data_IF_990331190085
#
_entry.id   IF_990331190085
#
_cell.length_a   1.000
_cell.length_b   1.000
_cell.length_c   1.000
_cell.angle_alpha   90.00
_cell.angle_beta   90.00
_cell.angle_gamma   90.00
#
_symmetry.space_group_name_H-M   'P 1'
#
loop_
_entity.id
_entity.type
_entity.pdbx_description
1 polymer ?
#
# COMPACT_ATOMS: atom_id res chain seq x y z
N UNK A 1 -11.97 0.84 -9.48
CA UNK A 1 -12.12 -0.54 -10.51
C UNK A 1 -10.51 -0.86 -10.17
N UNK A 2 -10.14 -2.13 -10.41
CA UNK A 2 -8.86 -2.84 -10.47
C UNK A 2 -8.20 -2.12 -11.35
N UNK A 3 -7.02 -2.50 -11.15
CA UNK A 3 -5.69 -1.64 -12.49
C UNK A 3 -5.32 -2.61 -12.57
N UNK A 4 -5.57 -3.15 -13.60
CA UNK A 4 -4.59 -4.86 -14.33
C UNK A 4 -3.44 -4.44 -15.15
N UNK A 5 -2.48 -5.27 -15.36
CA UNK A 5 -1.76 -5.72 -16.28
C UNK A 5 -2.45 -6.18 -17.33
N UNK A 6 -2.28 -5.84 -18.63
CA UNK A 6 -2.78 -7.25 -20.09
C UNK A 6 -0.73 -7.42 -20.59
N UNK A 7 -0.71 -8.18 -20.93
CA UNK A 7 0.12 -9.25 -21.76
C UNK A 7 0.51 -7.98 -23.63
N UNK A 8 1.45 -7.12 -23.57
CA UNK A 8 1.14 -6.84 -24.83
C UNK A 8 2.55 -7.44 -25.64
N UNK A 9 2.71 -6.84 -27.12
CA UNK A 9 4.05 -6.98 -28.04
C UNK A 9 4.04 -5.27 -28.40
N UNK A 10 5.12 -4.90 -28.82
CA UNK A 10 5.15 -3.31 -29.46
C UNK A 10 4.85 -3.68 -30.83
N UNK A 11 4.03 -3.32 -31.58
CA UNK A 11 3.67 -3.14 -33.28
C UNK A 11 5.18 -2.60 -33.41
N UNK A 12 5.54 -3.79 -35.21
CA UNK A 12 6.61 -3.76 -35.68
C UNK A 12 6.99 -2.15 -36.49
N UNK A 13 8.16 -1.81 -36.08
CA UNK A 13 8.82 -0.53 -36.43
C UNK A 13 8.23 0.70 -35.41
N UNK A 14 7.50 0.07 -34.18
CA UNK A 14 7.41 0.98 -32.66
C UNK A 14 8.90 1.43 -32.46
N UNK A 15 9.52 2.44 -32.21
CA UNK A 15 10.81 2.89 -31.51
C UNK A 15 11.05 2.80 -30.09
N UNK A 16 11.42 1.67 -29.51
CA UNK A 16 11.59 1.06 -27.92
C UNK A 16 11.78 2.60 -27.02
N UNK A 17 12.38 3.69 -27.80
CA UNK A 17 12.72 4.62 -27.11
C UNK A 17 11.81 5.43 -27.16
N UNK A 18 10.74 5.66 -28.12
CA UNK A 18 9.59 6.18 -28.34
C UNK A 18 8.29 6.17 -27.46
N UNK A 19 8.29 4.40 -27.46
CA UNK A 19 7.73 3.75 -25.96
C UNK A 19 7.83 3.91 -24.27
N UNK A 20 8.90 4.10 -24.22
CA UNK A 20 9.76 4.39 -23.06
C UNK A 20 9.05 5.78 -22.66
N UNK A 21 9.40 6.47 -23.35
CA UNK A 21 8.88 8.16 -23.33
C UNK A 21 7.75 8.41 -22.63
N UNK A 22 6.81 7.40 -23.58
CA UNK A 22 4.96 7.35 -23.52
C UNK A 22 4.78 6.41 -22.51
N UNK A 23 5.58 5.87 -21.75
CA UNK A 23 5.55 4.67 -20.69
C UNK A 23 5.74 5.97 -19.71
N UNK A 24 6.50 6.65 -19.73
CA UNK A 24 6.72 7.36 -18.87
C UNK A 24 6.05 8.65 -18.22
N UNK A 25 5.51 9.10 -19.51
CA UNK A 25 4.44 10.12 -19.51
C UNK A 25 3.50 9.61 -18.75
N UNK A 26 3.22 8.69 -18.90
CA UNK A 26 1.70 7.54 -18.54
C UNK A 26 2.11 7.26 -17.14
N UNK A 27 3.21 7.50 -16.48
CA UNK A 27 3.50 7.08 -15.05
C UNK A 27 3.23 8.15 -14.37
N UNK A 28 3.84 9.36 -14.96
CA UNK A 28 3.87 10.68 -13.79
C UNK A 28 2.28 11.46 -13.96
N UNK A 29 1.65 11.39 -15.07
CA UNK A 29 0.25 11.61 -15.06
C UNK A 29 -0.87 10.21 -14.12
N UNK A 30 -0.19 9.40 -14.18
CA UNK A 30 -1.25 8.68 -13.07
C UNK A 30 -0.66 8.85 -11.53
N UNK A 31 0.30 8.99 -11.70
CA UNK A 31 0.70 9.88 -10.07
C UNK A 31 0.04 11.05 -9.58
N UNK A 32 0.03 11.82 -10.28
CA UNK A 32 -0.81 12.68 -10.31
C UNK A 32 -2.40 12.74 -10.16
N UNK A 33 -2.83 11.98 -10.99
CA UNK A 33 -4.55 11.61 -11.47
C UNK A 33 -4.73 10.77 -10.24
N UNK A 34 -3.94 9.90 -9.04
CA UNK A 34 -4.44 9.09 -8.09
C UNK A 34 -4.44 9.70 -6.95
N UNK A 35 -3.67 10.96 -6.60
CA UNK A 35 -2.92 11.51 -5.78
C UNK A 35 -2.23 11.04 -4.82
N UNK A 36 -0.90 10.54 -5.67
CA UNK A 36 0.58 10.32 -5.11
C UNK A 36 1.22 11.28 -5.37
N UNK A 37 0.89 12.31 -4.98
CA UNK A 37 2.04 13.87 -5.28
C UNK A 37 3.51 13.60 -4.83
N UNK A 38 4.42 13.98 -5.54
CA UNK A 38 5.74 13.91 -5.03
C UNK A 38 5.98 14.85 -3.52
N UNK A 39 6.90 14.96 -2.55
CA UNK A 39 7.19 15.56 -1.71
C UNK A 39 7.23 17.22 -1.60
N UNK A 40 6.10 18.00 -1.07
CA UNK A 40 5.62 19.11 -1.62
C UNK A 40 4.66 20.09 -2.87
N UNK A 41 4.15 18.40 -3.58
CA UNK A 41 2.88 18.74 -4.26
C UNK A 41 1.69 18.76 -4.18
N UNK A 42 1.18 20.14 -4.17
CA UNK A 42 -0.42 20.39 -3.81
C UNK A 42 -1.26 19.75 -4.90
N UNK A 43 -1.65 18.72 -5.26
CA UNK A 43 -2.83 18.25 -5.76
C UNK A 43 -4.09 19.31 -5.66
N UNK A 44 -4.80 20.06 -6.80
CA UNK A 44 -5.85 20.47 -6.93
C UNK A 44 -6.46 19.70 -7.45
N UNK A 45 -7.97 19.88 -7.52
CA UNK A 45 -8.79 19.05 -8.04
C UNK A 45 -8.79 19.42 -9.61
N UNK A 46 -8.74 20.60 -10.62
CA UNK A 46 -8.18 21.12 -11.73
C UNK A 46 -6.85 20.62 -12.24
N UNK A 47 -6.08 20.45 -11.45
CA UNK A 47 -4.29 19.61 -11.52
C UNK A 47 -4.50 18.35 -11.65
N UNK A 48 -5.56 17.53 -11.22
CA UNK A 48 -6.16 16.02 -10.64
C UNK A 48 -6.52 16.29 -12.29
N UNK A 49 -7.76 16.66 -12.67
CA UNK A 49 -8.73 16.63 -14.03
C UNK A 49 -7.55 16.42 -15.07
N UNK A 50 -6.60 17.45 -15.21
CA UNK A 50 -5.47 17.58 -16.47
C UNK A 50 -4.86 16.30 -16.45
N UNK A 51 -4.29 16.13 -14.80
CA UNK A 51 -3.42 14.76 -15.01
C UNK A 51 -4.03 13.55 -15.65
N UNK A 52 -5.90 13.26 -15.49
CA UNK A 52 -6.55 11.94 -15.64
C UNK A 52 -6.16 12.35 -16.88
N UNK A 53 -6.78 13.42 -17.83
CA UNK A 53 -6.93 13.58 -19.16
C UNK A 53 -5.78 13.20 -19.84
N UNK A 54 -4.88 13.49 -19.45
CA UNK A 54 -3.38 13.00 -19.89
C UNK A 54 -3.00 11.50 -19.44
N UNK A 55 -3.58 11.07 -18.61
CA UNK A 55 -2.93 9.81 -18.07
C UNK A 55 -3.69 8.64 -19.29
N UNK A 56 -4.93 9.53 -19.94
CA UNK A 56 -5.73 8.33 -20.41
C UNK A 56 -5.25 8.71 -21.93
N UNK A 57 -4.59 10.14 -22.30
CA UNK A 57 -4.09 10.10 -23.86
C UNK A 57 -2.76 9.12 -23.36
N UNK A 58 -1.65 8.82 -22.96
CA UNK A 58 -0.71 8.08 -22.45
C UNK A 58 -0.65 6.73 -22.85
N UNK A 59 -2.11 6.56 -22.25
CA UNK A 59 -2.30 5.01 -21.85
C UNK A 59 -3.16 5.07 -23.59
N UNK A 60 -3.68 5.57 -23.96
CA UNK A 60 -4.59 5.14 -25.45
C UNK A 60 -3.66 5.43 -26.46
N UNK A 61 -2.30 6.32 -26.08
CA UNK A 61 -0.96 5.85 -27.14
C UNK A 61 -0.31 4.71 -27.20
N UNK A 62 -0.34 4.04 -25.45
CA UNK A 62 0.20 2.78 -25.34
C UNK A 62 -0.65 1.58 -26.32
N UNK A 63 -1.79 1.93 -26.02
CA UNK A 63 -2.43 0.59 -26.34
C UNK A 63 -2.60 1.10 -27.93
N UNK A 64 -2.37 2.11 -28.86
CA UNK A 64 -1.93 2.52 -30.25
C UNK A 64 -0.56 1.84 -30.67
N UNK A 65 0.28 1.76 -30.09
CA UNK A 65 2.10 1.05 -29.91
C UNK A 65 1.82 -0.57 -30.05
N UNK A 66 0.68 -0.76 -29.12
CA UNK A 66 0.53 -2.10 -28.90
C UNK A 66 -0.33 -3.62 -29.52
N UNK A 67 -0.03 -4.42 -29.82
CA UNK A 67 -0.46 -5.72 -30.16
C UNK A 67 -0.98 -6.75 -28.71
N UNK A 68 -1.82 -7.27 -28.41
CA UNK A 68 -2.53 -7.90 -27.35
C UNK A 68 -3.07 -9.33 -28.41
N UNK A 69 -2.05 -10.26 -28.27
CA UNK A 69 -3.10 -11.67 -28.43
C UNK A 69 -3.92 -12.29 -27.17
N UNK A 70 -5.05 -11.94 -27.87
CA UNK A 70 -5.96 -12.70 -27.04
C UNK A 70 -6.76 -14.48 -27.97
N UNK A 71 -6.88 -15.37 -26.56
CA UNK A 71 -7.62 -16.21 -26.80
C UNK A 71 -9.36 -16.02 -26.68
N UNK A 72 -9.79 -16.32 -27.60
CA UNK A 72 -11.57 -16.13 -27.50
C UNK A 72 -12.03 -14.67 -27.53
N UNK A 73 -11.34 -13.36 -27.98
CA UNK A 73 -12.26 -12.56 -27.61
C UNK A 73 -11.65 -12.07 -26.19
N UNK A 74 -10.86 -12.49 -25.41
CA UNK A 74 -10.63 -12.21 -23.83
C UNK A 74 -8.96 -11.88 -24.33
N UNK A 75 -8.85 -10.74 -23.66
CA UNK A 75 -7.45 -10.14 -23.37
C UNK A 75 -7.03 -10.62 -22.35
N UNK A 76 -5.82 -11.52 -22.05
CA UNK A 76 -5.80 -12.02 -21.05
C UNK A 76 -4.69 -10.93 -19.36
N UNK A 77 -4.87 -10.89 -18.60
CA UNK A 77 -4.22 -9.55 -17.73
C UNK A 77 -4.51 -10.37 -16.04
N UNK A 78 -3.43 -9.89 -15.58
CA UNK A 78 -3.54 -9.80 -13.98
C UNK A 78 -3.07 -8.69 -13.02
N UNK A 79 -4.09 -8.49 -11.46
CA UNK A 79 -4.09 -7.58 -11.17
C UNK A 79 -2.93 -6.95 -10.81
N UNK A 80 -2.50 -5.99 -10.79
CA UNK A 80 -1.37 -5.18 -10.65
C UNK A 80 -1.28 -5.36 -8.87
N UNK A 81 -2.46 -5.19 -8.06
CA UNK A 81 -2.27 -5.50 -6.88
C UNK A 81 -1.23 -6.77 -6.40
N UNK A 82 -0.96 -7.28 -6.82
CA UNK A 82 0.45 -8.47 -6.83
C UNK A 82 1.05 -8.07 -6.54
N UNK A 83 1.40 -6.84 -7.49
CA UNK A 83 3.28 -6.08 -6.49
C UNK A 83 2.88 -5.09 -5.69
N UNK A 84 1.88 -4.05 -6.17
CA UNK A 84 1.53 -2.77 -5.98
C UNK A 84 0.86 -2.52 -4.63
N UNK A 85 0.12 -3.43 -4.11
CA UNK A 85 -0.34 -3.80 -2.94
C UNK A 85 -0.06 -4.92 -1.64
N UNK A 86 1.66 -5.55 -2.10
CA UNK A 86 1.79 -6.82 -1.34
C UNK A 86 2.95 -5.54 -0.30
N UNK A 87 2.69 -6.03 0.95
CA UNK A 87 3.04 -5.30 2.29
C UNK A 87 4.56 -5.76 2.30
N UNK A 88 5.53 -7.08 1.90
CA UNK A 88 6.53 -7.54 1.64
C UNK A 88 7.52 -7.12 0.74
N UNK A 89 6.63 -6.42 -0.31
CA UNK A 89 7.82 -5.91 -1.39
C UNK A 89 8.03 -4.51 -1.03
N UNK A 90 9.60 -3.91 -1.27
CA UNK A 90 9.71 -2.65 -1.26
C UNK A 90 9.11 -1.71 -2.01
N UNK A 91 8.81 -0.51 -1.03
CA UNK A 91 7.65 0.77 -1.60
C UNK A 91 8.35 1.33 -2.52
N UNK A 92 9.46 1.43 -2.84
CA UNK A 92 10.21 1.76 -4.41
C UNK A 92 9.32 0.98 -5.62
N UNK A 93 9.36 -0.37 -5.25
CA UNK A 93 9.35 -1.49 -6.53
C UNK A 93 7.46 -1.59 -6.25
N UNK A 94 6.69 -1.18 -5.05
CA UNK A 94 5.26 -1.07 -5.08
C UNK A 94 4.94 0.09 -6.19
N UNK A 95 5.94 1.36 -6.25
CA UNK A 95 5.54 2.48 -6.59
C UNK A 95 5.67 2.52 -8.33
N UNK A 96 6.23 1.53 -8.34
CA UNK A 96 7.20 0.91 -9.81
C UNK A 96 6.61 0.26 -10.47
N UNK A 97 5.31 -0.58 -9.14
CA UNK A 97 4.87 -2.13 -10.37
C UNK A 97 3.07 -0.72 -10.83
N UNK A 98 3.30 0.55 -10.78
CA UNK A 98 1.59 1.22 -11.52
C UNK A 98 2.30 1.59 -12.48
N UNK A 99 3.13 1.05 -13.24
CA UNK A 99 3.34 1.19 -14.86
C UNK A 99 3.80 0.40 -15.61
N UNK A 100 3.67 0.57 -17.03
CA UNK A 100 3.89 -0.58 -18.26
C UNK A 100 5.04 -1.08 -17.65
N UNK A 101 5.52 -2.04 -18.18
CA UNK A 101 6.56 -2.59 -18.38
C UNK A 101 7.03 -3.51 -19.41
N UNK A 102 7.68 -1.96 -20.56
CA UNK A 102 8.32 -2.95 -21.68
C UNK A 102 8.35 -4.37 -21.65
N UNK A 103 8.72 -4.80 -22.79
CA UNK A 103 8.57 -6.11 -23.17
C UNK A 103 10.98 -6.67 -22.83
N UNK A 104 11.33 -5.32 -23.13
CA UNK A 104 12.51 -5.75 -22.75
C UNK A 104 13.35 -5.49 -21.77
N UNK A 105 12.41 -4.91 -20.57
CA UNK A 105 12.25 -4.81 -19.62
C UNK A 105 11.77 -5.61 -18.68
N UNK A 106 10.79 -6.46 -18.88
CA UNK A 106 10.08 -7.39 -18.47
C UNK A 106 11.26 -8.20 -17.46
N UNK A 107 12.47 -8.87 -18.43
CA UNK A 107 13.19 -10.23 -17.66
C UNK A 107 13.85 -9.68 -16.42
N UNK A 108 14.50 -8.73 -16.91
CA UNK A 108 15.52 -7.66 -15.47
C UNK A 108 14.02 -7.71 -14.39
N UNK A 109 13.51 -7.03 -14.33
CA UNK A 109 11.95 -6.68 -13.72
C UNK A 109 11.81 -7.95 -13.00
N UNK A 110 11.55 -9.05 -13.72
CA UNK A 110 10.30 -10.15 -13.55
C UNK A 110 11.23 -11.21 -12.00
N UNK A 111 12.70 -11.22 -12.70
CA UNK A 111 14.16 -11.99 -12.04
C UNK A 111 14.45 -11.13 -10.60
N UNK A 112 14.34 -9.32 -10.84
CA UNK A 112 14.44 -8.73 -9.35
C UNK A 112 13.40 -9.03 -8.30
N UNK A 113 12.28 -8.86 -8.83
CA UNK A 113 11.27 -9.52 -7.93
C UNK A 113 11.18 -11.34 -7.36
N UNK A 114 11.31 -12.19 -8.25
CA UNK A 114 11.39 -13.28 -7.85
C UNK A 114 12.87 -13.67 -6.91
N UNK A 115 14.13 -13.03 -7.25
CA UNK A 115 15.22 -12.94 -6.05
C UNK A 115 15.07 -12.73 -4.98
N UNK A 116 14.16 -11.58 -5.08
CA UNK A 116 13.79 -10.59 -3.69
C UNK A 116 12.59 -11.61 -2.82
N UNK A 117 11.52 -12.29 -3.50
CA UNK A 117 10.78 -13.17 -2.99
C UNK A 117 11.45 -14.92 -2.42
N UNK A 118 12.35 -15.15 -3.20
CA UNK A 118 13.34 -16.17 -2.29
C UNK A 118 13.83 -15.63 -1.44
N UNK A 119 14.63 -14.43 -1.35
CA UNK A 119 15.66 -14.11 -0.39
C UNK A 119 14.89 -14.21 1.15
N UNK A 120 13.64 -13.29 0.92
CA UNK A 120 12.63 -13.10 1.59
C UNK A 120 12.03 -14.81 2.68
N UNK A 121 11.80 -16.01 1.76
CA UNK A 121 11.85 -17.16 2.03
C UNK A 121 12.87 -17.61 2.93
N UNK A 122 14.29 -17.30 2.27
CA UNK A 122 14.92 -17.45 3.44
C UNK A 122 15.70 -16.78 4.58
N UNK A 123 14.94 -15.99 4.88
CA UNK A 123 15.20 -14.86 5.99
C UNK A 123 15.94 -13.90 5.74
N UNK A 124 15.87 -13.72 4.76
CA UNK A 124 16.85 -12.29 4.48
C UNK A 124 15.63 -10.85 4.57
N UNK A 125 16.49 -10.01 4.77
CA UNK A 125 15.45 -8.55 4.92
C UNK A 125 15.27 -8.01 6.18
N UNK A 126 14.99 -9.49 7.34
CA UNK A 126 14.42 -9.36 8.51
C UNK A 126 14.19 -7.67 9.33
N UNK A 127 14.97 -7.01 9.49
CA UNK A 127 15.27 -6.06 10.03
C UNK A 127 14.39 -4.59 8.76
N UNK A 128 15.04 -4.87 7.48
CA UNK A 128 13.89 -3.98 6.69
C UNK A 128 12.50 -4.13 6.92
N UNK A 129 12.00 -5.67 6.65
CA UNK A 129 10.65 -6.03 6.78
C UNK A 129 10.01 -5.39 8.17
N UNK A 130 10.93 -5.37 9.12
CA UNK A 130 10.14 -4.89 10.48
C UNK A 130 9.99 -3.23 10.63
N UNK A 131 11.20 -2.93 10.05
CA UNK A 131 11.25 -1.29 9.97
C UNK A 131 9.97 -0.94 8.43
N UNK A 132 9.55 -1.60 7.37
CA UNK A 132 8.61 -1.61 6.16
C UNK A 132 7.18 -1.51 7.48
N UNK A 133 7.04 -2.79 7.87
CA UNK A 133 5.80 -3.02 8.69
C UNK A 133 5.53 -1.71 9.46
N UNK A 134 6.29 -1.18 10.57
CA UNK A 134 6.36 -0.16 11.33
C UNK A 134 6.20 1.02 10.54
N UNK A 135 6.89 1.13 9.37
CA UNK A 135 6.40 2.03 8.55
C UNK A 135 4.79 1.83 7.99
N UNK A 136 4.23 1.21 7.92
CA UNK A 136 3.08 1.41 6.94
C UNK A 136 2.03 1.11 8.05
N UNK A 137 1.99 0.29 9.05
CA UNK A 137 1.17 0.36 10.34
C UNK A 137 1.17 1.61 10.59
N UNK A 138 1.92 2.07 10.94
CA UNK A 138 2.03 3.17 12.08
C UNK A 138 1.52 4.46 10.88
N UNK A 139 1.58 4.57 9.54
CA UNK A 139 1.65 5.96 9.14
C UNK A 139 0.11 6.53 9.21
N UNK A 140 -0.21 7.93 9.00
CA UNK A 140 -1.35 8.44 9.39
C UNK A 140 -2.60 8.68 8.26
N UNK A 141 -2.39 7.58 7.37
CA UNK A 141 -3.26 7.28 6.32
C UNK A 141 -4.59 6.82 7.44
N UNK A 142 -5.64 7.02 6.49
CA UNK A 142 -7.16 6.82 7.50
C UNK A 142 -6.85 5.03 8.24
N UNK A 143 -6.42 4.37 7.86
CA UNK A 143 -5.72 2.90 7.91
C UNK A 143 -4.52 2.63 9.06
N UNK A 144 -3.99 3.30 9.50
CA UNK A 144 -2.49 2.69 10.37
C UNK A 144 -3.29 3.34 11.72
N UNK A 145 -2.06 3.01 12.50
CA UNK A 145 -2.31 3.40 14.33
C UNK A 145 -2.45 4.91 14.14
N UNK A 146 -1.56 5.69 13.97
CA UNK A 146 -2.15 7.22 14.15
C UNK A 146 -3.55 7.71 12.84
N UNK A 147 -4.12 7.33 12.31
CA UNK A 147 -5.22 7.29 11.63
C UNK A 147 -6.67 7.12 12.75
N UNK A 148 -6.13 5.89 13.28
CA UNK A 148 -6.86 5.44 14.54
C UNK A 148 -7.56 5.54 15.43
N UNK A 149 -6.03 6.65 15.86
CA UNK A 149 -6.11 7.21 17.03
C UNK A 149 -6.10 8.51 16.75
N UNK A 150 -6.38 9.12 15.78
CA UNK A 150 -7.01 10.16 15.52
C UNK A 150 -8.41 10.48 15.41
N UNK A 151 -9.15 9.16 14.54
CA UNK A 151 -10.26 8.95 14.86
C UNK A 151 -11.65 9.19 15.57
N UNK A 152 -10.33 8.01 17.01
CA UNK A 152 -10.91 7.97 18.23
C UNK A 152 -10.76 9.03 19.21
N UNK A 153 -9.90 10.33 18.85
CA UNK A 153 -9.63 11.26 19.39
C UNK A 153 -10.96 12.53 19.07
N UNK A 154 -10.96 12.22 17.90
CA UNK A 154 -12.55 12.82 16.97
C UNK A 154 -13.39 12.36 17.25
N UNK A 155 -14.11 11.22 17.86
CA UNK A 155 -15.57 11.05 18.28
C UNK A 155 -15.31 11.17 19.45
N UNK A 156 -14.46 10.82 20.11
CA UNK A 156 -13.90 11.76 21.75
C UNK A 156 -14.51 13.00 22.06
N UNK A 157 -13.98 13.78 21.06
CA UNK A 157 -14.24 15.21 20.81
C UNK A 157 -15.26 15.78 20.46
N UNK A 158 -15.97 15.22 19.03
CA UNK A 158 -17.20 15.34 18.78
C UNK A 158 -18.60 15.53 19.66
N UNK A 159 -18.58 14.45 20.59
CA UNK A 159 -18.90 14.35 21.40
C UNK A 159 -19.09 15.10 23.25
N UNK A 160 -18.48 15.89 22.97
CA UNK A 160 -18.20 16.77 24.09
C UNK A 160 -18.68 18.06 23.80
N UNK A 161 -19.05 18.47 22.03
CA UNK A 161 -20.08 19.73 21.72
C UNK A 161 -21.10 19.02 21.60
N UNK A 162 -21.71 17.59 21.54
CA UNK A 162 -23.00 17.27 21.11
C UNK A 162 -23.65 16.91 22.69
N UNK A 163 -22.75 17.57 23.97
CA UNK A 163 -23.44 17.68 25.30
C UNK A 163 -24.83 18.72 25.38
N UNK A 164 -24.68 19.71 23.62
CA UNK A 164 -25.96 20.79 23.78
C UNK A 164 -26.64 20.05 22.65
N UNK A 165 -27.08 18.37 22.51
CA UNK A 165 -28.27 17.73 21.16
C UNK A 165 -28.80 16.79 22.36
N UNK A 166 -29.38 16.74 23.82
CA UNK A 166 -29.97 16.23 24.94
C UNK A 166 -29.87 14.77 24.59
N UNK A 167 -29.20 14.34 24.03
CA UNK A 167 -29.41 12.84 24.23
C UNK A 167 -28.53 12.17 25.20
N UNK A 168 -29.84 11.50 26.56
CA UNK A 168 -28.80 10.70 27.64
C UNK A 168 -28.37 10.35 27.80
N UNK A 169 -27.67 9.40 26.67
CA UNK A 169 -26.65 8.56 26.71
C UNK A 169 -25.14 9.05 26.67
N UNK A 170 -25.16 9.91 25.92
CA UNK A 170 -23.96 10.80 25.62
C UNK A 170 -23.90 12.29 27.38
N UNK A 171 -25.04 11.76 28.10
CA UNK A 171 -24.74 12.59 29.24
C UNK A 171 -23.90 11.53 30.73
N UNK A 172 -23.46 10.09 30.22
CA UNK A 172 -23.54 8.85 31.15
C UNK A 172 -22.26 9.29 31.65
N UNK A 173 -22.16 9.08 32.88
CA UNK A 173 -20.40 8.60 33.79
C UNK A 173 -19.53 7.95 33.08
N UNK A 174 -20.26 6.91 32.92
CA UNK A 174 -19.32 5.86 32.19
C UNK A 174 -18.46 6.43 31.01
N UNK A 175 -19.19 7.50 29.68
CA UNK A 175 -19.00 7.66 28.59
C UNK A 175 -17.68 9.18 28.87
N UNK A 176 -18.40 9.85 30.33
CA UNK A 176 -17.23 10.80 30.47
C UNK A 176 -15.85 10.35 30.60
N UNK A 177 -16.10 9.43 31.58
CA UNK A 177 -14.79 8.75 32.22
C UNK A 177 -13.88 8.11 31.38
N UNK A 178 -14.82 7.62 29.89
CA UNK A 178 -14.30 7.14 28.92
C UNK A 178 -13.68 8.08 27.81
N UNK A 179 -13.89 8.83 27.83
CA UNK A 179 -13.71 10.41 27.20
C UNK A 179 -11.84 10.96 28.10
N UNK A 180 -12.66 11.18 29.21
CA UNK A 180 -11.57 11.28 30.14
C UNK A 180 -9.78 10.42 30.14
N UNK A 181 -10.16 9.60 29.87
CA UNK A 181 -9.22 8.09 29.77
C UNK A 181 -8.59 8.26 28.24
N UNK A 182 -9.70 8.41 27.46
CA UNK A 182 -8.94 8.38 25.63
C UNK A 182 -8.19 9.97 25.63
N UNK A 183 -8.55 11.01 26.23
CA UNK A 183 -7.92 12.08 26.05
C UNK A 183 -6.12 12.26 26.85
N UNK A 184 -6.59 11.55 27.86
CA UNK A 184 -5.19 12.14 28.69
C UNK A 184 -3.94 10.51 28.15
N UNK A 185 -4.57 9.83 27.13
CA UNK A 185 -3.36 8.90 26.69
C UNK A 185 -2.40 9.46 25.99
N UNK A 186 -1.32 9.15 26.31
CA UNK A 186 -0.40 9.77 25.75
C UNK A 186 0.16 9.67 24.28
N UNK A 187 -0.12 10.39 23.46
CA UNK A 187 0.41 9.57 21.90
C UNK A 187 2.19 9.62 21.78
N UNK A 188 2.61 8.69 21.69
CA UNK A 188 4.10 8.55 21.94
C UNK A 188 4.20 8.66 19.90
N UNK A 189 4.99 9.79 19.64
CA UNK A 189 5.47 9.84 18.93
C UNK A 189 6.45 8.76 18.38
N UNK A 190 5.90 7.77 17.68
CA UNK A 190 7.06 6.92 17.05
C UNK A 190 7.72 7.65 15.87
N UNK A 191 8.91 8.15 16.05
CA UNK A 191 9.41 8.57 14.72
C UNK A 191 10.02 7.57 13.99
N UNK A 192 8.65 7.03 12.88
CA UNK A 192 8.69 5.64 11.42
C UNK A 192 9.24 6.60 10.70
N UNK A 193 10.53 6.57 9.76
CA UNK A 193 10.92 6.76 9.08
C UNK A 193 10.80 5.94 7.60
N UNK A 194 10.62 6.18 6.88
CA UNK A 194 10.44 5.40 5.51
C UNK A 194 11.64 4.85 5.19
N UNK A 195 11.51 3.28 5.43
CA UNK A 195 12.90 2.38 5.24
C UNK A 195 13.25 2.50 3.49
N UNK A 196 14.45 3.01 3.77
CA UNK A 196 15.55 2.54 2.22
C UNK A 196 15.82 1.37 1.73
N UNK A 197 15.27 0.87 0.63
CA UNK A 197 16.00 -0.83 0.33
C UNK A 197 17.17 -0.57 -0.48
N UNK A 198 17.97 -1.02 -0.20
CA UNK A 198 19.34 -1.32 -0.55
C UNK A 198 19.96 -2.72 -0.51
N UNK A 199 20.89 -2.89 -0.64
CA UNK A 199 21.87 -4.01 -0.84
C UNK A 199 22.32 -4.28 0.17
N UNK A 200 22.37 -3.32 1.58
CA UNK A 200 23.06 -3.60 2.86
C UNK A 200 21.79 -4.42 3.58
N UNK A 201 20.57 -4.07 3.55
CA UNK A 201 19.00 -4.88 4.04
C UNK A 201 18.99 -6.03 4.04
N UNK A 202 20.00 -6.71 2.98
CA UNK A 202 19.96 -8.01 2.59
C UNK A 202 20.36 -9.16 3.67
N UNK A 203 21.37 -8.60 4.21
CA UNK A 203 21.45 -9.41 5.48
C UNK A 203 22.14 -8.51 6.64
N UNK A 204 21.47 -7.53 6.34
CA UNK A 204 21.07 -7.15 8.03
C UNK A 204 20.57 -8.03 9.14
N UNK A 205 21.49 -7.93 10.23
CA UNK A 205 20.30 -8.36 11.40
C UNK A 205 19.12 -7.40 11.93
N UNK A 206 18.07 -7.80 12.60
CA UNK A 206 17.32 -7.30 12.79
C UNK A 206 18.17 -6.12 14.46
N UNK A 207 17.76 -5.23 14.01
CA UNK A 207 18.64 -3.92 14.63
C UNK A 207 17.80 -4.03 16.04
N UNK A 208 18.83 -3.53 17.53
CA UNK A 208 18.19 -3.84 18.58
C UNK A 208 17.49 -2.48 18.53
N UNK A 209 17.43 -1.37 18.10
CA UNK A 209 16.21 -0.34 17.76
C UNK A 209 15.06 -0.38 17.16
N UNK A 210 14.99 -1.14 15.98
CA UNK A 210 14.03 -1.66 14.98
C UNK A 210 12.98 -2.82 16.27
N UNK A 211 13.70 -3.54 16.77
CA UNK A 211 12.82 -4.67 17.60
C UNK A 211 12.74 -3.99 19.17
N UNK A 212 13.68 -2.81 19.25
CA UNK A 212 12.73 -1.96 20.65
C UNK A 212 10.97 -1.15 20.14
N UNK A 213 11.34 -0.71 19.06
CA UNK A 213 10.53 0.13 18.23
C UNK A 213 8.85 -0.91 18.08
N UNK A 214 9.56 -1.75 17.55
CA UNK A 214 8.29 -2.91 17.12
C UNK A 214 7.74 -3.42 18.65
N UNK A 215 8.63 -3.18 19.23
CA UNK A 215 8.23 -3.59 20.74
C UNK A 215 7.24 -2.93 21.39
N UNK A 216 6.90 -1.46 21.20
CA UNK A 216 6.64 -0.50 21.45
C UNK A 216 4.98 -0.59 20.95
N UNK A 217 5.60 -0.27 19.75
CA UNK A 217 4.37 -0.19 18.74
C UNK A 217 3.53 -1.30 18.66
N UNK A 218 3.56 -2.63 19.39
CA UNK A 218 2.60 -3.86 19.78
C UNK A 218 2.07 -3.01 21.13
N UNK A 219 2.92 -2.63 21.65
CA UNK A 219 1.81 -2.44 23.33
C UNK A 219 1.37 -0.96 23.02
N UNK A 220 1.29 -0.13 21.97
CA UNK A 220 0.67 1.01 21.73
C UNK A 220 -1.15 0.57 21.24
N UNK A 221 -0.62 -0.39 19.86
CA UNK A 221 -1.43 -0.96 18.98
C UNK A 221 -2.60 -1.80 20.39
N UNK A 222 -2.22 -2.39 21.17
CA UNK A 222 -2.94 -3.00 22.18
C UNK A 222 -3.33 -1.94 22.71
N UNK A 223 -2.78 -1.40 23.56
CA UNK A 223 -3.72 -0.08 23.83
C UNK A 223 -5.17 0.73 23.34
N UNK A 224 -4.85 1.09 21.84
CA UNK A 224 -5.67 1.40 21.46
C UNK A 224 -6.53 0.72 20.73
N UNK A 225 -6.37 -0.87 20.90
CA UNK A 225 -7.89 -1.40 20.90
C UNK A 225 -8.58 -1.79 22.05
N UNK A 226 -7.33 -1.52 23.15
CA UNK A 226 -8.64 -1.76 24.58
C UNK A 226 -9.83 -0.18 24.63
N UNK A 227 -8.89 0.92 24.38
CA UNK A 227 -9.65 2.15 24.42
C UNK A 227 -10.85 2.15 23.25
N UNK A 228 -10.50 1.56 22.26
CA UNK A 228 -11.64 1.28 21.27
C UNK A 228 -12.85 -0.02 21.37
N UNK A 229 -12.38 -1.02 22.41
CA UNK A 229 -13.34 -1.72 22.99
C UNK A 229 -14.28 -0.87 24.10
N UNK A 230 -13.28 -0.18 24.89
CA UNK A 230 -14.14 0.55 25.92
C UNK A 230 -14.86 1.65 25.20
N UNK A 231 -14.48 2.81 24.48
CA UNK A 231 -15.47 3.00 23.78
C UNK A 231 -16.67 2.58 23.27
N UNK A 232 -16.90 1.57 22.02
CA UNK A 232 -17.61 0.72 21.67
C UNK A 232 -18.46 0.24 22.96
N UNK A 233 -18.54 0.17 24.45
CA UNK A 233 -19.19 -0.33 25.26
C UNK A 233 -19.87 0.62 25.83
N UNK A 234 -19.47 1.72 25.55
CA UNK A 234 -20.09 3.44 26.09
C UNK A 234 -20.61 3.92 25.30
N UNK A 235 -20.94 3.30 23.97
CA UNK A 235 -21.45 4.32 23.11
C UNK A 235 -22.92 3.06 22.12
N UNK A 236 -23.84 4.20 21.43
CA UNK A 236 -24.62 3.23 20.72
C UNK A 236 -23.50 2.66 19.73
N UNK A 237 -24.63 1.72 18.82
CA UNK A 237 -24.54 1.12 17.63
C UNK A 237 -24.14 1.87 16.49
N UNK A 238 -24.72 2.85 16.05
CA UNK A 238 -24.01 3.75 15.06
C UNK A 238 -22.69 4.81 15.35
N UNK A 239 -22.52 5.00 16.85
CA UNK A 239 -21.45 5.67 17.51
C UNK A 239 -19.95 4.37 17.62
N UNK A 240 -20.47 2.89 17.04
CA UNK A 240 -19.16 2.38 17.49
C UNK A 240 -18.27 2.63 16.78
N UNK A 241 -16.50 2.70 16.81
CA UNK A 241 -15.88 2.33 15.91
C UNK A 241 -15.39 0.80 15.26
N UNK A 242 -15.11 0.58 13.89
CA UNK A 242 -14.56 -0.98 14.35
C UNK A 242 -13.11 -1.41 14.62
N UNK A 243 -13.03 -2.49 15.40
CA UNK A 243 -11.79 -2.53 15.71
C UNK A 243 -11.29 -3.01 14.81
N UNK A 244 -9.50 -1.69 14.50
CA UNK A 244 -8.64 -1.87 13.81
C UNK A 244 -7.74 -2.87 14.04
N UNK A 245 -7.50 -4.14 12.53
CA UNK A 245 -7.05 -5.23 12.11
C UNK A 245 -5.50 -4.85 12.18
N UNK A 246 -4.58 -4.68 13.25
CA UNK A 246 -3.15 -4.52 12.89
C UNK A 246 -2.58 -5.83 12.92
N UNK A 247 -1.84 -5.93 12.05
CA UNK A 247 -1.34 -7.33 12.00
C UNK A 247 0.10 -7.71 12.73
N UNK A 248 0.23 -7.10 13.52
CA UNK A 248 1.45 -8.10 14.20
C UNK A 248 1.42 -9.52 14.37
N UNK A 249 0.79 -9.80 13.19
CA UNK A 249 1.50 -11.46 12.69
C UNK A 249 2.94 -11.42 12.38
N UNK A 250 3.89 -11.88 13.78
CA UNK A 250 5.23 -11.68 13.80
C UNK A 250 5.91 -11.82 12.17
N UNK A 251 6.70 -10.90 12.10
CA UNK A 251 7.15 -10.59 10.26
C UNK A 251 7.25 -11.61 10.01
N UNK A 252 8.29 -13.06 10.61
CA UNK A 252 8.22 -14.48 10.29
C UNK A 252 6.72 -15.27 9.80
N UNK A 253 6.00 -14.66 10.75
CA UNK A 253 5.20 -15.48 10.07
C UNK A 253 4.17 -14.73 9.23
N UNK A 254 4.10 -13.59 8.62
CA UNK A 254 3.91 -12.63 7.74
C UNK A 254 4.48 -13.50 6.31
N UNK A 255 5.74 -13.28 6.83
CA UNK A 255 6.58 -14.09 5.80
C UNK A 255 6.41 -15.14 4.90
N UNK A 256 6.24 -15.86 6.09
CA UNK A 256 5.76 -17.67 5.79
C UNK A 256 4.75 -17.84 5.28
N UNK A 257 3.91 -17.11 5.12
CA UNK A 257 2.08 -17.14 5.22
C UNK A 257 1.71 -16.48 3.52
N UNK A 258 2.53 -14.96 3.43
CA UNK A 258 2.69 -14.22 2.21
C UNK A 258 3.48 -14.62 0.97
N UNK A 259 4.68 -14.58 1.26
CA UNK A 259 5.33 -15.61 0.36
C UNK A 259 5.20 -16.87 -0.31
N UNK A 260 4.01 -17.82 0.25
CA UNK A 260 3.77 -18.73 -0.17
C UNK A 260 2.27 -18.44 -0.25
N UNK A 261 1.73 -17.30 -1.07
CA UNK A 261 0.32 -17.05 -1.32
C UNK A 261 0.58 -17.48 -3.28
N UNK A 262 -0.81 -18.28 -3.12
CA UNK A 262 -0.92 -18.39 -4.40
C UNK A 262 -1.20 -17.69 -5.58
N UNK A 263 -1.50 -16.26 -5.28
CA UNK A 263 -1.73 -15.29 -5.83
C UNK A 263 -0.34 -14.65 -6.69
N UNK A 264 0.58 -14.79 -6.00
CA UNK A 264 2.01 -14.25 -6.34
C UNK A 264 2.28 -14.69 -7.07
N UNK A 265 2.51 -16.46 -6.48
CA UNK A 265 2.65 -16.84 -7.65
C UNK A 265 2.04 -17.67 -8.95
N UNK A 266 0.91 -17.41 -9.14
CA UNK A 266 0.09 -17.16 -10.18
C UNK A 266 0.43 -15.93 -11.08
N UNK A 267 0.92 -14.82 -10.50
CA UNK A 267 1.22 -13.65 -11.44
C UNK A 267 2.45 -13.88 -11.76
N UNK A 268 3.77 -14.61 -11.20
CA UNK A 268 5.21 -15.41 -11.35
C UNK A 268 4.67 -16.12 -12.47
N UNK A 269 4.08 -17.52 -12.77
CA UNK A 269 3.86 -17.97 -13.81
C UNK A 269 2.97 -17.21 -15.25
N UNK A 270 2.22 -16.18 -14.47
CA UNK A 270 1.63 -15.84 -15.43
C UNK A 270 2.69 -14.48 -16.38
N UNK A 271 3.54 -13.79 -15.47
CA UNK A 271 4.42 -13.31 -15.95
C UNK A 271 5.57 -13.99 -16.93
N UNK A 272 6.05 -15.49 -16.20
CA UNK A 272 7.21 -16.05 -17.20
C UNK A 272 6.70 -16.19 -18.55
N UNK A 273 5.23 -16.72 -18.57
CA UNK A 273 4.37 -16.78 -20.02
C UNK A 273 4.53 -16.31 -20.72
N UNK A 274 4.71 -14.18 -20.42
CA UNK A 274 4.52 -13.45 -20.85
C UNK A 274 5.81 -13.20 -21.37
N UNK A 275 6.83 -13.14 -20.81
CA UNK A 275 8.46 -13.29 -20.95
C UNK A 275 9.01 -14.38 -22.11
N UNK A 276 8.58 -15.61 -22.08
CA UNK A 276 8.65 -16.68 -22.88
C UNK A 276 7.72 -16.57 -24.41
N UNK A 277 6.39 -15.70 -24.44
CA UNK A 277 6.35 -14.77 -25.75
C UNK A 277 7.08 -13.59 -26.54
N UNK A 278 8.36 -13.07 -25.49
CA UNK A 278 8.79 -11.77 -25.90
C UNK A 278 7.84 -10.37 -25.44
N UNK A 279 6.90 -10.78 -24.77
CA UNK A 279 6.06 -9.34 -24.32
C UNK A 279 6.24 -8.82 -23.14
N UNK A 280 5.84 -7.84 -22.83
CA UNK A 280 5.69 -6.75 -21.95
C UNK A 280 4.30 -6.58 -21.13
N UNK A 281 3.81 -6.31 -19.94
CA UNK A 281 3.19 -5.58 -19.09
C UNK A 281 2.38 -4.27 -19.29
N UNK A 282 1.63 -4.36 -19.99
CA UNK A 282 0.73 -2.86 -20.08
C UNK A 282 -0.44 -2.41 -18.68
N UNK A 283 -0.24 -1.68 -18.50
CA UNK A 283 -0.98 -0.99 -17.62
C UNK A 283 -2.27 -0.61 -18.10
N UNK A 284 -3.79 -0.74 -17.87
CA UNK A 284 -4.72 -0.50 -18.30
C UNK A 284 -6.02 -0.94 -17.05
#
# INVERSE_FOLDING_TARGET
MSINWYRFKLRPGTSGEYAQNVVQQQSDFFRRAFNWPQPGEVITDASRKVAVEAYLKASQTLIQLSHFEGTNGKVDSHPVSAIAYNTLLPLEWREAAKRTVLPEALPAQLQLWKDYERDIRLGYYEDYLYQLFLYEDYNPDEQGYEGWHQLLLEFAGKLASSQSSGEDWAQTKNLRRCREEIGEAPVLPLSILRPDFGAEAREADLCPATKAAFAEFKKETERLMHQILAWNRCVPAVQKLRIPTFIPAQVRMHQRQTAGREWLQKFFVWADEALAKGEGLLLA
#
